data_IF_051653697628
#
_entry.id   IF_051653697628
#
_cell.length_a   1.000
_cell.length_b   1.000
_cell.length_c   1.000
_cell.angle_alpha   90.00
_cell.angle_beta   90.00
_cell.angle_gamma   90.00
#
_symmetry.space_group_name_H-M   'P 1'
#
loop_
_entity.id
_entity.type
_entity.pdbx_description
1 polymer ?
#
# COMPACT_ATOMS: atom_id res chain seq x y z
N UNK A 1 29.84 -25.64 -19.45
CA UNK A 1 28.47 -25.04 -19.39
C UNK A 1 27.78 -24.80 -18.36
N UNK A 2 27.65 -23.47 -17.96
CA UNK A 2 26.99 -22.94 -16.72
C UNK A 2 25.79 -23.34 -16.82
N UNK A 3 25.13 -24.35 -16.79
CA UNK A 3 23.54 -24.55 -16.60
C UNK A 3 22.62 -24.38 -15.31
N UNK A 4 21.77 -23.71 -15.65
CA UNK A 4 21.21 -23.20 -14.39
C UNK A 4 20.99 -24.18 -13.55
N UNK A 5 20.95 -24.95 -12.39
CA UNK A 5 19.61 -25.79 -11.25
C UNK A 5 18.76 -25.72 -11.76
N UNK A 6 18.12 -27.00 -12.19
CA UNK A 6 16.31 -27.15 -12.62
C UNK A 6 15.74 -27.63 -11.65
N UNK A 7 14.80 -26.79 -11.09
CA UNK A 7 14.05 -27.15 -10.17
C UNK A 7 13.14 -28.59 -10.15
N UNK A 8 13.48 -29.19 -9.45
CA UNK A 8 12.69 -30.78 -9.78
C UNK A 8 13.01 -31.64 -10.80
N UNK A 9 14.56 -31.31 -11.03
CA UNK A 9 15.17 -32.05 -12.20
C UNK A 9 16.44 -32.87 -11.11
N UNK A 10 17.40 -33.48 -12.53
CA UNK A 10 18.75 -34.10 -11.88
C UNK A 10 19.78 -33.28 -11.68
N UNK A 11 20.35 -32.54 -10.75
CA UNK A 11 21.36 -31.71 -10.99
C UNK A 11 22.76 -31.61 -10.89
N UNK A 12 23.00 -33.09 -10.39
CA UNK A 12 24.08 -34.19 -9.78
C UNK A 12 24.10 -35.18 -10.69
N UNK A 13 25.24 -35.66 -10.88
CA UNK A 13 25.85 -37.20 -11.87
C UNK A 13 25.26 -38.35 -10.75
N UNK A 14 25.34 -38.04 -9.36
CA UNK A 14 24.93 -38.79 -8.49
C UNK A 14 23.44 -39.04 -8.24
N UNK A 15 22.39 -38.41 -8.76
CA UNK A 15 20.90 -38.33 -8.95
C UNK A 15 20.46 -39.22 -10.30
N UNK A 16 21.75 -40.10 -11.02
CA UNK A 16 21.23 -40.89 -11.93
C UNK A 16 21.91 -42.31 -11.93
N UNK A 17 20.90 -43.35 -12.14
CA UNK A 17 21.54 -44.38 -11.44
C UNK A 17 22.31 -45.23 -12.66
N UNK A 18 23.08 -45.78 -12.32
CA UNK A 18 24.45 -46.16 -13.42
C UNK A 18 23.92 -47.35 -14.07
N UNK A 19 23.04 -47.30 -15.51
CA UNK A 19 23.02 -47.94 -16.18
C UNK A 19 21.44 -47.96 -16.30
N UNK A 20 20.72 -47.02 -16.04
CA UNK A 20 19.72 -46.90 -15.79
C UNK A 20 19.09 -46.16 -17.33
N UNK A 21 17.72 -46.83 -17.83
CA UNK A 21 17.60 -46.56 -18.78
C UNK A 21 16.83 -45.08 -18.90
N UNK A 22 17.68 -43.60 -19.62
CA UNK A 22 17.73 -42.47 -19.83
C UNK A 22 16.22 -42.04 -20.54
N UNK A 23 15.08 -41.42 -20.02
CA UNK A 23 13.85 -40.45 -20.64
C UNK A 23 14.11 -39.35 -21.41
N UNK A 24 13.37 -39.21 -21.78
CA UNK A 24 13.62 -37.02 -22.52
C UNK A 24 14.19 -36.19 -21.74
N UNK A 25 13.51 -36.55 -20.10
CA UNK A 25 13.90 -35.78 -19.57
C UNK A 25 14.99 -35.84 -19.22
N UNK A 26 15.07 -37.20 -18.80
CA UNK A 26 16.54 -37.31 -18.07
C UNK A 26 18.40 -37.21 -19.05
N UNK A 27 17.39 -37.37 -20.60
CA UNK A 27 18.64 -37.02 -21.00
C UNK A 27 19.16 -35.41 -21.24
N UNK A 28 17.94 -34.66 -21.14
CA UNK A 28 18.28 -33.15 -20.65
C UNK A 28 19.47 -32.71 -19.42
N UNK A 29 18.44 -33.71 -18.93
CA UNK A 29 19.75 -33.02 -17.07
C UNK A 29 20.81 -33.28 -17.31
N UNK A 30 21.20 -35.01 -17.94
CA UNK A 30 22.07 -35.18 -18.06
C UNK A 30 23.04 -34.68 -18.96
N UNK A 31 22.45 -34.25 -20.21
CA UNK A 31 23.75 -33.49 -20.43
C UNK A 31 24.15 -31.90 -19.85
N UNK A 32 23.15 -31.30 -18.81
CA UNK A 32 23.71 -30.74 -18.25
C UNK A 32 24.69 -30.76 -17.46
N UNK A 33 24.61 -32.21 -16.46
CA UNK A 33 25.89 -32.20 -15.69
C UNK A 33 26.78 -33.25 -16.12
N UNK A 34 27.12 -33.93 -17.74
CA UNK A 34 27.92 -34.67 -18.16
C UNK A 34 29.09 -34.23 -18.02
N UNK A 35 30.15 -34.97 -17.51
CA UNK A 35 31.43 -34.63 -17.32
C UNK A 35 32.57 -34.82 -18.56
N UNK A 36 31.58 -35.45 -19.65
CA UNK A 36 32.61 -36.16 -20.94
C UNK A 36 32.85 -34.88 -21.89
N UNK A 37 33.35 -35.45 -23.04
CA UNK A 37 33.01 -34.80 -24.32
C UNK A 37 31.90 -34.27 -25.09
N UNK A 38 31.53 -33.19 -25.14
CA UNK A 38 30.22 -32.87 -25.33
C UNK A 38 29.62 -33.36 -26.71
N UNK A 39 31.00 -33.38 -27.71
CA UNK A 39 30.86 -33.62 -29.11
C UNK A 39 30.90 -35.45 -29.00
N UNK A 40 31.38 -36.14 -28.58
CA UNK A 40 31.37 -37.40 -28.30
C UNK A 40 29.71 -37.72 -27.05
N UNK A 41 29.33 -37.22 -26.33
CA UNK A 41 28.46 -37.29 -25.95
C UNK A 41 26.68 -37.31 -26.92
N UNK A 42 26.57 -36.13 -27.30
CA UNK A 42 25.95 -35.91 -28.45
C UNK A 42 25.49 -36.81 -29.80
N UNK A 43 27.03 -37.55 -30.12
CA UNK A 43 27.44 -38.81 -31.10
C UNK A 43 26.76 -39.76 -30.82
N UNK A 44 26.58 -40.27 -29.25
CA UNK A 44 26.36 -41.52 -28.63
C UNK A 44 24.65 -41.38 -28.54
N UNK A 45 24.35 -40.17 -27.94
CA UNK A 45 22.72 -39.41 -28.18
C UNK A 45 22.07 -39.76 -29.44
N UNK A 46 22.79 -39.37 -30.26
CA UNK A 46 21.78 -39.32 -32.12
C UNK A 46 22.56 -40.60 -32.25
N UNK A 47 23.25 -41.43 -31.63
CA UNK A 47 23.26 -43.32 -32.40
C UNK A 47 22.22 -44.08 -31.41
N UNK A 48 22.42 -43.44 -29.73
CA UNK A 48 22.51 -44.80 -28.94
C UNK A 48 20.68 -44.53 -28.19
N UNK A 49 20.60 -43.30 -28.12
CA UNK A 49 19.57 -42.53 -27.36
C UNK A 49 19.72 -42.10 -25.77
N UNK A 50 21.48 -42.00 -25.75
CA UNK A 50 21.08 -41.83 -24.09
C UNK A 50 22.95 -40.80 -23.90
N UNK A 51 22.81 -40.12 -22.82
CA UNK A 51 24.31 -39.32 -22.67
C UNK A 51 24.70 -39.74 -21.45
N UNK A 52 26.42 -39.89 -22.20
CA UNK A 52 26.89 -41.07 -21.49
C UNK A 52 27.30 -39.66 -19.74
N UNK A 53 27.51 -40.58 -18.27
CA UNK A 53 28.01 -39.69 -17.68
C UNK A 53 29.28 -40.35 -16.90
N UNK A 54 29.72 -41.25 -17.64
CA UNK A 54 31.19 -41.36 -16.87
C UNK A 54 32.39 -41.61 -17.83
N UNK A 55 33.82 -41.47 -17.82
CA UNK A 55 34.79 -41.65 -18.81
C UNK A 55 34.96 -43.21 -19.19
N UNK A 56 34.12 -44.08 -18.26
CA UNK A 56 34.33 -45.54 -17.87
C UNK A 56 33.51 -45.85 -19.07
N UNK A 57 32.30 -45.58 -19.65
CA UNK A 57 31.18 -45.57 -20.25
C UNK A 57 31.63 -46.74 -21.87
N UNK A 58 31.49 -47.82 -21.75
CA UNK A 58 31.45 -48.22 -22.97
C UNK A 58 31.90 -47.80 -24.38
N UNK A 59 30.54 -47.17 -24.34
CA UNK A 59 30.26 -46.10 -25.92
C UNK A 59 30.75 -44.98 -25.95
N UNK A 60 31.03 -44.64 -24.86
CA UNK A 60 32.19 -43.22 -24.60
C UNK A 60 33.65 -43.49 -25.14
N UNK A 61 34.09 -44.54 -24.51
CA UNK A 61 35.59 -45.17 -25.12
C UNK A 61 35.32 -45.54 -26.63
N UNK A 62 34.50 -46.35 -27.41
CA UNK A 62 34.84 -46.70 -28.53
C UNK A 62 34.44 -45.54 -29.12
N UNK A 63 33.35 -44.21 -29.12
CA UNK A 63 33.07 -43.32 -29.73
C UNK A 63 34.70 -42.69 -29.62
N UNK A 64 35.17 -42.18 -28.53
CA UNK A 64 36.50 -41.61 -28.53
C UNK A 64 37.49 -42.05 -28.78
N UNK A 65 37.99 -43.56 -29.43
CA UNK A 65 38.60 -44.60 -30.03
C UNK A 65 38.26 -43.90 -31.47
N UNK A 66 36.99 -43.91 -32.13
CA UNK A 66 36.49 -43.82 -33.32
C UNK A 66 37.32 -42.12 -33.81
N UNK A 67 36.86 -41.43 -32.94
CA UNK A 67 37.25 -40.36 -33.34
C UNK A 67 38.87 -39.98 -33.83
N UNK A 68 39.70 -40.39 -32.65
CA UNK A 68 40.82 -40.70 -33.17
C UNK A 68 41.84 -41.52 -34.13
N UNK A 69 41.10 -42.59 -34.21
CA UNK A 69 41.25 -43.37 -35.60
C UNK A 69 40.48 -42.76 -36.93
N UNK A 70 39.79 -41.77 -37.11
CA UNK A 70 39.56 -41.33 -38.13
C UNK A 70 40.03 -39.62 -38.34
N UNK A 71 40.94 -39.32 -37.03
CA UNK A 71 42.08 -38.09 -37.22
C UNK A 71 41.30 -36.43 -36.84
N UNK A 72 40.38 -37.23 -35.74
CA UNK A 72 39.58 -35.84 -35.38
C UNK A 72 40.24 -34.80 -35.05
N UNK A 73 40.03 -33.69 -35.22
CA UNK A 73 40.94 -32.26 -34.34
C UNK A 73 40.23 -32.62 -33.04
N UNK A 74 41.00 -32.11 -31.99
CA UNK A 74 40.85 -31.78 -30.40
C UNK A 74 39.40 -31.12 -30.18
N UNK A 75 38.69 -31.65 -29.47
CA UNK A 75 37.32 -31.22 -28.83
C UNK A 75 37.84 -29.80 -28.30
N UNK A 76 37.18 -28.80 -28.53
CA UNK A 76 37.02 -27.52 -27.42
C UNK A 76 36.19 -27.22 -26.84
N UNK A 77 35.16 -27.79 -26.68
CA UNK A 77 33.62 -28.07 -25.60
C UNK A 77 34.27 -27.61 -24.49
N UNK A 78 33.36 -27.11 -23.65
CA UNK A 78 33.53 -26.34 -22.34
C UNK A 78 33.93 -27.70 -21.24
N UNK A 79 34.21 -29.09 -21.59
CA UNK A 79 34.66 -29.90 -20.91
C UNK A 79 35.67 -30.50 -21.44
N UNK A 80 36.40 -30.17 -22.18
CA UNK A 80 37.34 -30.23 -22.63
C UNK A 80 38.50 -29.59 -22.77
N UNK A 81 38.36 -28.30 -22.60
CA UNK A 81 38.93 -27.00 -22.77
C UNK A 81 38.27 -26.18 -21.78
N UNK A 82 38.35 -26.16 -20.32
CA UNK A 82 37.70 -25.24 -19.64
C UNK A 82 38.23 -24.44 -19.37
N UNK A 83 39.67 -24.11 -19.55
CA UNK A 83 39.98 -22.57 -19.27
C UNK A 83 39.65 -21.78 -20.24
N UNK A 84 40.10 -22.67 -21.64
CA UNK A 84 39.81 -21.51 -22.86
C UNK A 84 37.98 -21.40 -22.77
N UNK A 85 37.16 -22.21 -22.23
CA UNK A 85 35.67 -22.22 -22.33
C UNK A 85 35.75 -21.28 -20.80
N UNK A 86 36.38 -20.94 -19.98
CA UNK A 86 35.84 -20.18 -18.73
C UNK A 86 36.63 -18.75 -19.16
N UNK A 87 38.00 -18.60 -20.02
CA UNK A 87 37.88 -17.72 -20.41
C UNK A 87 37.03 -16.73 -21.73
N UNK A 88 36.61 -17.63 -22.29
CA UNK A 88 35.86 -17.07 -23.91
C UNK A 88 34.48 -16.30 -23.06
N UNK A 89 33.70 -17.46 -21.72
CA UNK A 89 32.90 -16.53 -20.64
C UNK A 89 32.75 -15.46 -19.91
N UNK A 90 33.69 -15.16 -20.27
CA UNK A 90 34.32 -13.99 -19.32
C UNK A 90 34.12 -12.79 -20.03
N UNK A 91 34.74 -13.02 -21.99
CA UNK A 91 34.98 -11.77 -22.15
C UNK A 91 34.01 -12.17 -23.47
N UNK A 92 32.87 -12.88 -23.53
CA UNK A 92 32.00 -12.85 -24.58
C UNK A 92 30.85 -11.61 -24.59
N UNK A 93 31.16 -10.82 -23.74
CA UNK A 93 30.08 -9.50 -24.17
C UNK A 93 31.06 -8.47 -24.80
N UNK A 94 32.33 -8.65 -24.92
CA UNK A 94 33.41 -7.98 -26.11
C UNK A 94 33.09 -8.41 -27.15
N UNK A 95 32.41 -9.96 -27.49
CA UNK A 95 31.89 -10.58 -28.89
C UNK A 95 31.16 -9.76 -29.77
N UNK A 96 31.75 -9.52 -30.87
CA UNK A 96 31.09 -8.83 -32.29
C UNK A 96 31.06 -9.74 -33.40
N UNK A 97 30.35 -9.25 -34.35
CA UNK A 97 30.76 -10.16 -35.74
C UNK A 97 32.05 -10.45 -36.13
N UNK A 98 32.98 -9.59 -35.72
CA UNK A 98 33.90 -8.98 -36.80
C UNK A 98 35.01 -10.01 -35.98
N UNK A 99 35.11 -9.96 -34.26
CA UNK A 99 36.14 -10.85 -33.73
C UNK A 99 35.54 -12.26 -33.02
N UNK A 100 34.41 -12.54 -33.45
CA UNK A 100 33.83 -14.19 -33.20
C UNK A 100 34.61 -15.31 -33.46
N UNK A 101 34.71 -15.72 -34.62
CA UNK A 101 35.71 -16.33 -34.94
C UNK A 101 36.93 -17.01 -34.34
N UNK A 102 37.79 -15.42 -33.84
CA UNK A 102 39.34 -15.33 -33.34
C UNK A 102 38.99 -15.73 -31.79
N UNK A 103 37.69 -15.07 -31.02
CA UNK A 103 37.34 -15.33 -29.65
C UNK A 103 37.04 -16.88 -29.37
N UNK A 104 36.37 -17.33 -30.16
CA UNK A 104 36.19 -19.02 -30.16
C UNK A 104 37.48 -19.95 -29.88
N UNK A 105 38.15 -19.40 -31.01
CA UNK A 105 39.57 -20.44 -30.78
C UNK A 105 41.09 -20.41 -29.99
N UNK A 106 40.32 -18.77 -29.78
CA UNK A 106 41.58 -18.49 -28.55
C UNK A 106 41.81 -19.33 -27.44
N UNK A 107 42.96 -19.67 -27.12
CA UNK A 107 43.19 -20.40 -26.04
C UNK A 107 43.90 -19.67 -24.97
N UNK A 108 44.89 -18.60 -25.14
CA UNK A 108 45.31 -18.03 -24.26
C UNK A 108 44.23 -16.82 -23.68
N UNK A 109 43.67 -16.74 -23.11
CA UNK A 109 42.93 -15.71 -22.25
C UNK A 109 43.74 -15.43 -21.16
N UNK A 110 43.76 -14.14 -21.04
CA UNK A 110 44.03 -13.72 -19.67
C UNK A 110 44.01 -14.28 -18.39
N UNK A 111 44.62 -14.46 -17.72
CA UNK A 111 44.36 -14.71 -16.44
C UNK A 111 42.65 -13.68 -15.72
N UNK A 112 42.25 -14.70 -15.24
CA UNK A 112 41.22 -14.04 -13.88
C UNK A 112 42.46 -12.93 -13.53
N UNK A 113 42.32 -11.62 -13.36
CA UNK A 113 42.28 -10.71 -13.26
C UNK A 113 41.87 -10.90 -11.59
N UNK A 114 42.64 -10.93 -10.32
CA UNK A 114 42.08 -11.39 -8.65
C UNK A 114 40.67 -9.83 -9.04
N UNK A 115 39.42 -10.73 -9.00
CA UNK A 115 38.48 -9.45 -8.37
C UNK A 115 38.42 -8.98 -7.23
N UNK A 116 39.29 -7.37 -7.20
CA UNK A 116 39.05 -6.74 -6.60
C UNK A 116 37.90 -6.24 -6.07
N UNK A 117 37.49 -7.39 -5.09
CA UNK A 117 35.94 -7.43 -4.32
C UNK A 117 36.41 -6.31 -3.80
N UNK A 118 35.68 -4.95 -4.08
CA UNK A 118 35.70 -3.96 -3.43
C UNK A 118 34.25 -4.22 -2.72
N UNK A 119 34.28 -5.03 -1.57
CA UNK A 119 32.94 -5.08 -0.95
C UNK A 119 32.99 -3.55 -0.14
N UNK A 120 32.87 -2.38 -1.51
CA UNK A 120 31.91 -1.60 -1.58
C UNK A 120 30.74 -2.42 -2.12
N UNK A 121 30.06 -2.70 -0.62
CA UNK A 121 28.68 -2.73 -0.57
C UNK A 121 28.47 -1.71 -1.39
N UNK A 122 27.45 -1.50 -2.86
CA UNK A 122 27.07 0.10 -3.20
C UNK A 122 25.94 0.18 -1.45
N UNK A 123 27.06 0.67 -0.86
CA UNK A 123 26.10 2.25 -0.59
C UNK A 123 25.31 2.89 -1.28
N UNK A 124 24.27 2.48 -1.26
CA UNK A 124 23.41 3.95 -2.42
C UNK A 124 24.28 5.21 -2.03
N UNK A 125 24.59 5.62 -3.23
CA UNK A 125 25.45 6.68 -3.00
C UNK A 125 23.76 8.12 -3.07
N UNK A 126 24.73 8.24 -1.80
CA UNK A 126 23.20 9.42 -1.16
C UNK A 126 24.27 10.53 -2.26
N UNK A 127 24.40 10.10 -3.94
CA UNK A 127 24.47 11.51 -4.98
C UNK A 127 22.66 11.66 -5.04
N UNK A 128 22.89 12.65 -4.77
CA UNK A 128 20.98 13.21 -5.24
C UNK A 128 20.68 13.18 -5.80
N UNK A 129 20.36 11.85 -5.96
CA UNK A 129 18.80 11.25 -7.42
C UNK A 129 17.94 11.95 -6.40
N UNK A 130 17.40 13.18 -7.08
CA UNK A 130 15.69 12.91 -6.95
C UNK A 130 15.01 11.49 -6.72
N UNK A 131 14.45 11.27 -5.73
CA UNK A 131 14.32 9.57 -5.67
C UNK A 131 12.78 10.13 -6.59
N UNK A 132 12.29 9.83 -7.74
CA UNK A 132 11.48 9.50 -8.80
C UNK A 132 10.60 8.44 -7.82
N UNK A 133 9.91 9.12 -7.49
CA UNK A 133 9.28 7.91 -6.50
C UNK A 133 8.02 7.50 -7.53
N UNK A 134 8.20 6.34 -7.49
CA UNK A 134 6.74 5.18 -8.23
C UNK A 134 5.36 5.94 -8.24
N UNK A 135 4.66 6.47 -9.13
CA UNK A 135 3.53 7.02 -9.02
C UNK A 135 2.55 5.74 -9.13
N UNK A 136 1.64 5.55 -8.08
CA UNK A 136 0.55 4.83 -8.23
C UNK A 136 -0.62 5.35 -8.83
N UNK A 137 -0.64 5.02 -9.82
CA UNK A 137 -1.89 5.16 -10.67
C UNK A 137 -3.40 4.85 -10.19
N UNK A 138 -4.45 5.52 -10.24
CA UNK A 138 -5.84 4.84 -10.06
C UNK A 138 -6.39 3.88 -11.26
N UNK A 139 -6.98 2.97 -10.69
CA UNK A 139 -7.26 1.95 -11.63
C UNK A 139 -7.62 2.61 -13.22
N UNK A 140 -8.79 3.77 -12.97
CA UNK A 140 -8.83 4.42 -14.17
C UNK A 140 -8.28 4.82 -14.54
N UNK A 141 -6.89 5.62 -14.46
CA UNK A 141 -6.08 6.39 -14.87
C UNK A 141 -5.09 4.73 -15.80
N UNK A 142 -4.74 3.62 -15.01
CA UNK A 142 -4.35 2.25 -15.61
C UNK A 142 -5.13 2.07 -16.56
N UNK A 143 -6.46 1.98 -16.94
CA UNK A 143 -7.03 1.71 -17.93
C UNK A 143 -7.15 3.04 -19.08
N UNK A 144 -7.24 4.02 -18.75
CA UNK A 144 -7.17 5.24 -19.93
C UNK A 144 -5.16 4.90 -20.03
N UNK A 145 -4.63 4.80 -19.83
CA UNK A 145 -3.39 4.86 -20.12
C UNK A 145 -2.94 3.72 -21.06
N UNK A 146 -3.34 2.41 -20.32
CA UNK A 146 -3.44 1.21 -21.71
C UNK A 146 -3.77 1.45 -22.40
N UNK A 147 -5.08 1.64 -22.81
CA UNK A 147 -5.76 2.69 -24.23
C UNK A 147 -4.83 2.94 -24.98
N UNK A 148 -3.99 4.21 -24.40
CA UNK A 148 -3.35 5.32 -25.34
C UNK A 148 -2.30 4.53 -25.67
N UNK A 149 -1.36 3.96 -24.82
CA UNK A 149 -0.34 3.06 -25.30
C UNK A 149 -0.05 1.93 -26.19
N UNK A 150 -1.54 1.28 -26.62
CA UNK A 150 -1.94 0.51 -27.79
C UNK A 150 -2.03 1.66 -28.56
N UNK A 151 -3.38 2.56 -28.37
CA UNK A 151 -3.89 3.27 -29.89
C UNK A 151 -2.08 3.89 -30.70
N UNK A 152 -1.67 4.78 -29.29
CA UNK A 152 0.28 5.00 -29.66
C UNK A 152 0.81 4.06 -30.67
N UNK A 153 0.79 3.06 -29.74
CA UNK A 153 1.85 1.68 -30.39
C UNK A 153 0.92 1.24 -31.81
N UNK A 154 -0.05 1.24 -32.31
CA UNK A 154 -0.68 0.66 -32.99
C UNK A 154 -0.62 2.25 -34.36
N UNK A 155 -0.56 3.18 -34.08
CA UNK A 155 -0.14 4.46 -35.09
C UNK A 155 1.60 3.81 -35.70
N UNK A 156 2.28 4.01 -34.61
CA UNK A 156 3.80 3.49 -34.78
C UNK A 156 3.69 2.02 -36.01
N UNK A 157 2.84 0.91 -35.57
CA UNK A 157 2.48 0.11 -36.18
C UNK A 157 2.58 0.23 -38.35
N UNK A 158 1.41 0.69 -37.58
CA UNK A 158 0.87 1.06 -38.79
C UNK A 158 1.84 2.08 -40.70
N UNK A 159 2.22 2.62 -39.32
CA UNK A 159 3.15 3.92 -40.03
C UNK A 159 4.50 2.70 -40.83
N UNK A 160 4.90 1.65 -39.96
CA UNK A 160 6.04 1.09 -40.51
C UNK A 160 5.40 -0.42 -41.14
N UNK A 161 4.30 -0.71 -40.99
CA UNK A 161 3.95 -1.59 -41.99
C UNK A 161 2.52 -1.08 -42.59
N UNK A 162 2.90 0.04 -43.17
CA UNK A 162 1.05 0.13 -44.24
C UNK A 162 0.45 -0.65 -45.30
N UNK A 163 1.13 -1.95 -45.64
CA UNK A 163 0.77 -2.82 -46.54
C UNK A 163 0.12 -4.38 -45.75
N UNK A 164 0.52 -3.92 -44.32
CA UNK A 164 0.20 -5.44 -43.23
C UNK A 164 1.27 -6.29 -43.69
N UNK A 165 1.60 -7.23 -42.04
CA UNK A 165 2.40 -7.80 -42.08
C UNK A 165 1.88 -9.32 -41.96
N UNK A 166 2.58 -10.87 -41.31
CA UNK A 166 2.14 -11.43 -40.93
C UNK A 166 2.31 -11.38 -39.15
N UNK A 167 3.07 -10.62 -38.75
CA UNK A 167 3.13 -10.21 -37.43
C UNK A 167 1.96 -9.19 -36.92
N UNK A 168 1.15 -9.72 -35.91
CA UNK A 168 0.06 -8.75 -35.22
C UNK A 168 0.81 -7.56 -34.08
N UNK A 169 0.47 -6.77 -34.40
CA UNK A 169 0.66 -5.54 -33.40
C UNK A 169 0.91 -6.30 -31.46
N UNK A 170 -0.04 -7.05 -31.30
CA UNK A 170 -0.14 -7.59 -29.68
C UNK A 170 0.80 -8.17 -29.37
N UNK A 171 1.94 -9.07 -30.81
CA UNK A 171 2.47 -9.98 -30.84
C UNK A 171 3.65 -9.13 -30.21
N UNK A 172 4.53 -8.07 -30.82
CA UNK A 172 5.04 -7.16 -30.26
C UNK A 172 4.94 -6.16 -29.23
N UNK A 173 3.45 -5.71 -28.79
CA UNK A 173 3.39 -4.85 -27.98
C UNK A 173 2.09 -5.06 -27.34
N UNK A 174 2.22 -5.58 -25.63
CA UNK A 174 1.05 -5.98 -25.45
C UNK A 174 0.90 -6.08 -24.10
N UNK A 175 -0.28 -6.75 -23.22
CA UNK A 175 -0.13 -6.47 -21.38
C UNK A 175 0.72 -6.41 -20.73
N UNK A 176 2.23 -7.12 -21.16
CA UNK A 176 2.89 -7.47 -20.25
C UNK A 176 4.41 -5.92 -20.59
N UNK A 177 4.03 -5.53 -21.55
CA UNK A 177 5.46 -4.45 -21.81
C UNK A 177 4.46 -3.05 -21.76
N UNK A 178 3.20 -2.79 -21.50
CA UNK A 178 2.03 -2.28 -20.80
C UNK A 178 1.99 -1.75 -19.36
N UNK A 179 2.19 -3.05 -18.24
CA UNK A 179 2.47 -3.74 -16.63
C UNK A 179 3.51 -3.24 -16.88
N UNK A 180 4.57 -3.27 -17.28
CA UNK A 180 5.70 -3.07 -17.00
C UNK A 180 6.51 -1.23 -17.07
N UNK A 181 4.99 -0.60 -17.70
CA UNK A 181 5.32 1.04 -17.92
C UNK A 181 4.67 1.53 -17.09
N UNK A 182 3.41 0.78 -16.88
CA UNK A 182 2.32 1.11 -15.37
C UNK A 182 2.90 0.96 -14.21
N UNK A 183 3.72 -0.59 -13.98
CA UNK A 183 4.49 -0.77 -13.14
C UNK A 183 6.02 -0.14 -12.70
N UNK A 184 6.21 1.12 -13.32
CA UNK A 184 7.17 1.75 -13.38
C UNK A 184 7.07 3.11 -13.71
N UNK A 185 5.74 3.38 -13.55
CA UNK A 185 5.16 4.89 -14.07
C UNK A 185 5.90 5.48 -12.76
N UNK A 186 6.64 6.72 -13.35
CA UNK A 186 7.37 7.89 -12.31
C UNK A 186 8.51 7.49 -12.09
N UNK A 187 9.13 6.53 -12.60
CA UNK A 187 10.50 6.10 -11.64
C UNK A 187 11.19 6.36 -13.10
N UNK A 188 10.96 6.16 -14.43
CA UNK A 188 11.94 6.16 -15.69
C UNK A 188 11.81 8.21 -15.90
N UNK A 189 12.85 8.52 -16.66
CA UNK A 189 12.60 9.52 -17.60
C UNK A 189 13.14 9.83 -19.34
N UNK A 190 11.87 10.36 -20.23
CA UNK A 190 12.95 10.31 -21.27
C UNK A 190 12.71 8.89 -22.11
N UNK A 191 12.58 9.07 -23.41
CA UNK A 191 13.02 8.16 -24.09
C UNK A 191 14.05 6.66 -23.88
N UNK A 192 15.58 7.29 -23.23
CA UNK A 192 16.38 6.09 -22.73
C UNK A 192 15.54 5.33 -21.58
N UNK A 193 15.13 6.06 -20.44
CA UNK A 193 14.32 5.07 -19.41
C UNK A 193 13.15 4.47 -19.79
N UNK A 194 12.17 4.85 -20.80
CA UNK A 194 11.32 4.05 -21.89
C UNK A 194 12.07 3.13 -22.24
N UNK A 195 13.10 2.80 -22.97
CA UNK A 195 13.72 1.73 -23.43
C UNK A 195 13.65 1.01 -22.56
N UNK A 196 14.63 1.09 -21.75
CA UNK A 196 15.07 0.24 -20.74
C UNK A 196 14.12 -0.24 -19.81
N UNK A 197 12.74 -0.06 -19.92
CA UNK A 197 11.34 -0.57 -19.02
C UNK A 197 10.59 -1.77 -20.10
N UNK A 198 10.69 -1.12 -21.09
CA UNK A 198 10.05 -2.54 -22.25
C UNK A 198 10.78 -3.28 -22.56
N UNK A 199 12.18 -3.06 -22.91
CA UNK A 199 13.19 -4.15 -23.21
C UNK A 199 12.74 -4.09 -24.49
N UNK A 200 13.62 -5.13 -25.40
CA UNK A 200 13.31 -5.99 -26.48
C UNK A 200 14.02 -5.23 -27.49
N UNK A 201 13.17 -5.62 -28.72
CA UNK A 201 13.32 -5.09 -29.95
C UNK A 201 12.34 -3.77 -30.76
N UNK A 202 12.85 -2.64 -30.34
CA UNK A 202 11.78 -1.45 -30.99
C UNK A 202 11.75 -1.87 -32.40
N UNK A 203 10.20 -1.27 -33.14
CA UNK A 203 10.01 -0.54 -34.00
C UNK A 203 10.54 1.03 -34.35
N UNK A 204 11.12 1.32 -35.48
CA UNK A 204 11.35 2.91 -35.40
C UNK A 204 10.77 3.73 -35.34
N UNK A 205 10.72 4.76 -34.28
CA UNK A 205 9.53 5.85 -34.23
C UNK A 205 9.03 5.27 -32.63
N UNK A 206 8.93 3.74 -32.51
CA UNK A 206 7.79 3.25 -31.91
C UNK A 206 8.18 4.36 -29.98
N UNK A 207 9.71 4.27 -29.74
CA UNK A 207 10.03 5.02 -28.83
C UNK A 207 9.15 6.71 -28.26
N UNK A 208 9.47 7.45 -29.86
CA UNK A 208 9.17 8.58 -29.74
C UNK A 208 7.40 9.00 -29.66
N UNK A 209 6.97 7.76 -30.16
CA UNK A 209 5.36 8.18 -30.37
C UNK A 209 5.02 7.61 -28.83
N UNK A 210 5.14 6.47 -28.11
CA UNK A 210 5.30 6.27 -26.64
C UNK A 210 5.46 7.41 -25.35
N UNK A 211 6.99 7.62 -25.82
CA UNK A 211 7.18 8.31 -24.97
C UNK A 211 6.31 10.20 -24.68
N UNK A 212 5.43 10.57 -25.88
CA UNK A 212 4.51 11.72 -26.11
C UNK A 212 3.26 11.43 -25.24
N UNK A 213 2.94 9.89 -25.61
CA UNK A 213 1.64 9.79 -25.20
C UNK A 213 1.91 10.08 -23.46
N UNK A 214 3.15 9.02 -22.95
CA UNK A 214 3.52 9.27 -21.56
C UNK A 214 3.29 10.95 -20.94
N UNK A 215 3.62 11.15 -21.81
CA UNK A 215 3.63 13.32 -21.29
C UNK A 215 2.19 13.86 -21.60
N UNK A 216 2.10 13.39 -22.63
CA UNK A 216 0.67 14.12 -22.81
C UNK A 216 -0.50 13.32 -21.84
N UNK A 217 -0.27 12.39 -21.31
CA UNK A 217 -0.82 11.71 -20.31
C UNK A 217 -0.59 12.36 -18.66
N UNK A 218 0.53 12.67 -18.41
CA UNK A 218 1.36 13.19 -17.44
C UNK A 218 0.73 14.86 -17.60
N UNK A 219 0.71 15.20 -18.21
CA UNK A 219 0.29 16.59 -18.40
C UNK A 219 -1.10 16.99 -18.51
N UNK A 220 -2.22 16.06 -18.75
CA UNK A 220 -3.26 16.05 -19.06
C UNK A 220 -4.16 15.26 -17.85
N UNK A 221 -4.78 14.17 -17.84
CA UNK A 221 -5.58 12.99 -17.09
C UNK A 221 -5.02 12.79 -15.73
N UNK A 222 -3.73 12.42 -15.79
CA UNK A 222 -2.79 12.75 -13.86
C UNK A 222 -2.74 14.09 -13.55
N UNK A 223 -2.53 15.13 -14.31
CA UNK A 223 -2.14 16.70 -13.68
C UNK A 223 -3.95 17.02 -12.87
N UNK A 224 -5.15 16.48 -13.98
CA UNK A 224 -5.98 16.90 -13.33
C UNK A 224 -6.94 16.28 -12.17
N UNK A 225 -6.52 14.68 -12.21
CA UNK A 225 -7.14 14.09 -11.34
C UNK A 225 -6.44 14.18 -9.87
N UNK A 226 -5.11 14.99 -9.94
CA UNK A 226 -4.21 15.80 -8.90
C UNK A 226 -4.82 16.85 -7.97
N UNK A 227 -5.25 17.76 -8.81
CA UNK A 227 -5.82 18.71 -8.75
C UNK A 227 -7.01 18.58 -7.75
N UNK A 228 -8.31 17.33 -8.61
CA UNK A 228 -9.13 17.33 -8.17
C UNK A 228 -9.24 16.54 -6.63
N UNK A 229 -7.99 15.60 -6.24
CA UNK A 229 -7.72 15.14 -4.80
C UNK A 229 -7.46 16.50 -3.98
N UNK A 230 -6.52 17.72 -4.72
CA UNK A 230 -6.04 18.73 -3.96
C UNK A 230 -7.53 19.52 -3.48
N UNK A 231 -8.33 19.73 -4.52
CA UNK A 231 -9.70 20.07 -4.40
C UNK A 231 -10.74 19.76 -3.22
N UNK A 232 -10.94 18.74 -3.26
CA UNK A 232 -11.75 18.11 -2.66
C UNK A 232 -10.64 17.94 -0.68
N UNK A 233 -9.85 17.50 -0.90
CA UNK A 233 -9.03 17.68 0.45
C UNK A 233 -9.06 18.70 0.96
N UNK A 234 -9.23 20.04 0.58
CA UNK A 234 -9.27 21.51 0.73
C UNK A 234 -10.95 21.61 1.16
N UNK A 235 -12.07 21.24 0.54
CA UNK A 235 -13.54 20.93 0.68
C UNK A 235 -13.61 20.60 2.15
N UNK A 236 -12.84 19.23 2.42
CA UNK A 236 -13.46 18.26 3.30
C UNK A 236 -13.15 18.68 4.57
N UNK A 237 -11.58 19.69 4.32
CA UNK A 237 -10.98 20.31 5.75
C UNK A 237 -11.87 21.87 5.95
N UNK A 238 -12.22 22.35 4.91
CA UNK A 238 -13.53 23.27 5.44
C UNK A 238 -14.50 23.12 5.77
N UNK A 239 -15.30 22.19 5.67
CA UNK A 239 -16.13 21.41 6.26
C UNK A 239 -16.14 20.90 7.29
N UNK A 240 -15.24 20.52 7.38
CA UNK A 240 -14.66 20.04 9.25
C UNK A 240 -14.52 21.05 9.97
N UNK A 241 -13.81 22.30 9.39
CA UNK A 241 -13.37 23.23 10.60
C UNK A 241 -15.23 24.32 10.71
N UNK A 242 -15.86 24.19 9.72
CA UNK A 242 -17.29 24.56 10.02
C UNK A 242 -17.74 23.98 10.71
N UNK A 243 -18.07 22.13 11.20
CA UNK A 243 -18.73 22.01 11.88
C UNK A 243 -18.15 21.85 13.13
N UNK A 244 -16.90 22.05 12.94
CA UNK A 244 -16.41 22.32 14.67
C UNK A 244 -16.55 23.32 15.40
N UNK A 245 -17.14 24.33 14.56
CA UNK A 245 -16.88 25.95 14.85
C UNK A 245 -18.89 26.30 15.28
N UNK A 246 -19.64 25.20 14.44
CA UNK A 246 -21.19 25.05 14.56
C UNK A 246 -21.31 24.39 16.10
N UNK A 247 -20.36 23.33 16.27
CA UNK A 247 -20.57 21.78 17.93
C UNK A 247 -20.02 22.96 19.12
N UNK A 248 -19.03 23.70 18.77
CA UNK A 248 -18.62 24.85 19.94
C UNK A 248 -19.73 26.02 19.58
N UNK A 249 -20.08 26.75 19.40
CA UNK A 249 -21.50 27.71 19.19
C UNK A 249 -22.77 26.81 19.97
N UNK A 250 -22.80 25.14 19.76
CA UNK A 250 -24.08 24.92 19.95
C UNK A 250 -24.02 24.84 21.55
N UNK A 251 -22.54 23.99 21.64
CA UNK A 251 -22.09 24.25 23.27
C UNK A 251 -22.08 25.24 24.31
N UNK A 252 -21.81 26.41 23.59
CA UNK A 252 -21.81 27.89 24.15
C UNK A 252 -23.30 27.98 24.77
N UNK A 253 -24.24 28.22 23.56
CA UNK A 253 -25.66 28.22 23.51
C UNK A 253 -26.28 27.44 24.55
N UNK A 254 -26.16 26.42 24.73
CA UNK A 254 -26.55 25.25 25.65
C UNK A 254 -26.14 25.32 27.20
N UNK A 255 -24.54 25.81 27.30
CA UNK A 255 -24.49 26.29 28.59
C UNK A 255 -25.19 27.74 29.30
N UNK A 256 -25.37 28.54 28.40
CA UNK A 256 -25.93 29.71 28.31
C UNK A 256 -27.35 29.44 29.05
N UNK A 257 -28.00 28.74 28.09
CA UNK A 257 -29.56 28.28 28.89
C UNK A 257 -29.38 27.57 30.11
N UNK A 258 -28.57 26.75 30.01
CA UNK A 258 -28.39 25.92 31.81
C UNK A 258 -28.49 26.97 32.53
N UNK A 259 -27.17 27.79 32.50
CA UNK A 259 -26.88 28.68 33.74
C UNK A 259 -28.05 30.00 33.77
N UNK A 260 -28.96 29.94 32.47
CA UNK A 260 -29.90 31.24 32.39
C UNK A 260 -31.67 30.41 33.46
N UNK A 261 -31.82 28.79 33.45
CA UNK A 261 -32.64 28.41 33.98
C UNK A 261 -32.29 27.80 35.38
N UNK A 262 -31.22 28.11 35.70
CA UNK A 262 -30.64 27.60 37.11
C UNK A 262 -30.50 29.18 37.73
N UNK A 263 -30.26 30.17 37.01
CA UNK A 263 -30.37 31.47 37.66
C UNK A 263 -31.91 31.32 37.83
N UNK A 264 -32.99 31.20 37.00
CA UNK A 264 -34.52 31.23 36.98
C UNK A 264 -34.67 30.22 38.67
N UNK A 265 -34.23 29.32 38.59
CA UNK A 265 -34.61 28.19 39.51
C UNK A 265 -34.53 28.91 40.95
N UNK A 266 -33.07 29.22 41.12
CA UNK A 266 -32.43 30.30 42.58
C UNK A 266 -33.47 31.06 42.89
N UNK A 267 -33.67 31.91 41.49
CA UNK A 267 -35.26 32.86 41.88
C UNK A 267 -36.06 32.33 42.29
N UNK A 268 -36.44 31.49 42.10
CA UNK A 268 -37.91 30.92 42.34
C UNK A 268 -37.93 30.31 43.92
N UNK A 269 -36.82 29.63 44.41
CA UNK A 269 -36.75 29.14 45.44
C UNK A 269 -36.54 30.31 46.21
N UNK A 270 -36.15 31.61 45.81
CA UNK A 270 -36.02 32.67 47.11
C UNK A 270 -37.62 32.85 46.88
N UNK A 271 -38.42 33.42 46.39
CA UNK A 271 -39.49 33.67 46.13
C UNK A 271 -40.47 32.47 47.26
N UNK A 272 -40.59 31.20 47.12
CA UNK A 272 -41.16 30.35 47.51
C UNK A 272 -40.80 30.41 49.30
N UNK A 273 -39.07 30.77 49.52
CA UNK A 273 -38.70 30.49 51.18
C UNK A 273 -39.63 32.14 51.77
N UNK A 274 -39.14 33.28 50.67
CA UNK A 274 -40.05 34.04 51.25
C UNK A 274 -41.68 34.41 51.75
N UNK A 275 -42.75 33.73 50.95
CA UNK A 275 -43.72 33.04 50.79
C UNK A 275 -44.06 32.22 51.96
N UNK A 276 -43.44 31.36 52.28
CA UNK A 276 -43.06 30.68 53.28
C UNK A 276 -42.83 31.39 54.69
N UNK A 277 -41.96 32.33 55.04
CA UNK A 277 -41.56 33.35 55.81
C UNK A 277 -42.52 34.20 56.06
N UNK A 278 -43.40 34.53 55.14
CA UNK A 278 -44.74 35.28 55.68
C UNK A 278 -45.48 34.53 56.38
N UNK A 279 -46.23 33.33 55.36
CA UNK A 279 -47.26 32.10 56.15
C UNK A 279 -46.72 31.90 57.70
N UNK A 280 -45.71 31.87 58.02
CA UNK A 280 -44.96 31.84 59.30
C UNK A 280 -45.21 32.37 60.18
N UNK A 281 -44.87 33.62 59.80
CA UNK A 281 -45.30 35.18 60.33
C UNK A 281 -46.38 35.35 61.00
N UNK A 282 -47.61 35.30 59.75
CA UNK A 282 -48.44 35.47 60.01
C UNK A 282 -49.29 34.41 60.78
N UNK A 283 -48.71 33.39 60.52
CA UNK A 283 -49.31 32.01 61.85
C UNK A 283 -48.90 32.31 63.55
N UNK A 284 -47.66 33.06 63.47
CA UNK A 284 -47.64 33.20 64.91
C UNK A 284 -47.95 34.67 65.27
N UNK A 285 -48.30 35.31 64.40
CA UNK A 285 -49.41 36.73 64.71
C UNK A 285 -50.72 36.08 65.42
N UNK A 286 -51.39 35.25 64.70
CA UNK A 286 -52.53 34.44 64.77
C UNK A 286 -52.30 33.66 65.82
N UNK A 287 -51.38 33.05 66.04
CA UNK A 287 -51.30 31.94 67.28
C UNK A 287 -50.78 33.11 69.07
N UNK A 288 -50.38 34.08 68.75
CA UNK A 288 -50.05 35.29 69.88
C UNK A 288 -51.08 35.73 69.92
N UNK A 289 -51.93 35.95 68.71
CA UNK A 289 -53.64 37.04 69.65
C UNK A 289 -54.45 35.53 70.09
N UNK A 290 -54.32 34.26 69.86
CA UNK A 290 -55.36 33.44 70.06
C UNK A 290 -55.17 33.19 71.81
N UNK A 291 -53.51 33.07 72.23
CA UNK A 291 -53.01 33.20 73.23
C UNK A 291 -53.29 34.10 73.82
N UNK A 292 -53.22 35.23 73.60
CA UNK A 292 -53.92 36.81 74.35
C UNK A 292 -54.90 36.54 74.40
N UNK A 293 -56.19 36.18 73.78
CA UNK A 293 -57.85 35.57 74.03
C UNK A 293 -57.78 34.69 75.18
N UNK A 294 -57.42 33.50 74.79
CA UNK A 294 -57.32 32.66 75.75
C UNK A 294 -57.18 33.13 77.18
N UNK A 295 -56.07 34.01 77.54
CA UNK A 295 -55.28 34.60 78.94
C UNK A 295 -56.73 35.54 79.38
N UNK A 296 -57.34 36.17 78.21
CA UNK A 296 -58.30 37.68 78.38
C UNK A 296 -59.44 36.73 79.03
N UNK A 297 -59.93 35.47 78.16
CA UNK A 297 -61.10 35.01 79.33
C UNK A 297 -60.99 33.89 80.10
N UNK A 298 -59.65 33.33 80.34
CA UNK A 298 -59.52 33.10 82.17
C UNK A 298 -59.23 34.29 83.25
N UNK A 299 -59.16 35.53 83.06
CA UNK A 299 -58.59 36.07 83.48
C UNK A 299 -60.75 36.99 84.25
N UNK A 300 -61.24 36.73 82.86
CA UNK A 300 -62.88 36.80 83.26
C UNK A 300 -63.44 35.75 83.85
N UNK A 301 -63.23 34.76 83.73
CA UNK A 301 -63.45 33.61 84.29
C UNK A 301 -63.36 33.42 85.88
N UNK A 302 -62.10 34.07 86.02
CA UNK A 302 -61.27 34.06 87.21
C UNK A 302 -62.31 35.39 88.02
N UNK A 303 -62.34 36.25 87.37
CA UNK A 303 -63.20 37.12 88.04
C UNK A 303 -64.35 37.17 88.24
N UNK A 304 -65.08 35.87 87.73
CA UNK A 304 -66.67 35.91 88.29
C UNK A 304 -66.42 34.44 89.11
N UNK A 305 -65.54 33.75 89.53
CA UNK A 305 -65.37 33.41 90.78
C UNK A 305 -65.11 34.04 91.75
N UNK A 306 -64.68 35.79 91.40
CA UNK A 306 -64.72 36.58 92.86
C UNK A 306 -66.04 37.19 92.96
N UNK A 307 -66.75 37.02 92.19
CA UNK A 307 -67.76 37.96 92.10
C UNK A 307 -69.46 36.87 92.30
N UNK A 308 -69.37 36.41 92.66
CA UNK A 308 -70.53 35.15 92.93
C UNK A 308 -70.80 34.75 94.22
N UNK A 309 -70.67 35.68 95.34
CA UNK A 309 -71.20 35.50 96.49
C UNK A 309 -71.64 36.44 97.43
N UNK A 310 -72.93 37.12 97.13
CA UNK A 310 -73.87 37.51 98.32
C UNK A 310 -75.07 38.24 97.90
N UNK A 311 -76.01 37.68 98.10
CA UNK A 311 -76.99 38.12 97.80
C UNK A 311 -77.68 38.92 99.36
N UNK A 312 -78.38 40.49 99.58
CA UNK A 312 -78.61 40.29 100.50
C UNK A 312 -79.55 41.84 100.13
N UNK A 313 -80.91 41.44 99.86
CA UNK A 313 -82.77 42.20 100.03
C UNK A 313 -82.61 43.78 99.62
N UNK A 314 -83.89 44.05 99.43
CA UNK A 314 -84.01 45.32 98.40
C UNK A 314 -85.02 46.19 99.95
N UNK A 315 -85.80 47.69 99.74
CA UNK A 315 -86.48 47.93 98.57
C UNK A 315 -86.70 49.81 98.95
N UNK A 316 -87.27 50.54 98.05
CA UNK A 316 -88.11 51.50 98.35
C UNK A 316 -87.78 52.76 96.68
N UNK A 317 -88.59 52.89 95.86
CA UNK A 317 -89.16 53.40 95.70
C UNK A 317 -88.82 54.76 95.73
N UNK A 318 -88.97 56.05 94.19
CA UNK A 318 -89.43 57.17 94.51
C UNK A 318 -88.85 58.10 93.16
N UNK A 319 -90.00 58.21 92.06
CA UNK A 319 -90.08 59.38 91.42
C UNK A 319 -88.56 60.40 91.13
N UNK A 320 -88.30 61.22 90.11
CA UNK A 320 -88.67 62.51 89.10
C UNK A 320 -87.44 62.37 87.73
N UNK A 321 -88.44 61.91 86.50
CA UNK A 321 -88.72 63.31 85.95
C UNK A 321 -87.21 64.48 85.79
N UNK A 322 -87.76 64.31 84.07
CA UNK A 322 -87.32 66.05 83.62
C UNK A 322 -86.13 65.96 82.57
N UNK A 323 -86.68 66.10 81.55
CA UNK A 323 -85.61 66.90 80.41
C UNK A 323 -84.28 66.20 80.02
#
# INVERSE_FOLDING_TARGET
>A
MFVETRRGGKNSVNDFVPGARQTHQDRMDALAVTPVCLRIAFAIDNEIGYIPLSFDDPSYIREKEREKKVGFVDCMCSNCNPIAADGLMRHIKEMDKDNMDEMIVREDWPAAEPLITTTKRKRAMEGGTTTTKRIRLSKTLEEMLSANLIDGFQKAFDIKYPHGTMLYPDNLFGQPQIDNIINNFGTFDGKAGLSKIIGGRFIPGQIDILNTVINDFTTGPLANEEALKINTKAASREDAKAQKLSEKQAQREQKSREKDQERAAIQEAKRVEAEKGEARTCIEVVRGKEQKWQLRTLIRLAGRMLNGGCAKHPPRALYDRGL
#
